data_IF_619079304029
#
_entry.id   IF_619079304029
#
_cell.length_a   1.000
_cell.length_b   1.000
_cell.length_c   1.000
_cell.angle_alpha   90.00
_cell.angle_beta   90.00
_cell.angle_gamma   90.00
#
_symmetry.space_group_name_H-M   'P 1'
#
loop_
_entity.id
_entity.type
_entity.pdbx_description
1 polymer ?
#
# COMPACT_ATOMS: atom_id res chain seq x y z
N UNK A 1 51.68 7.89 15.38
CA UNK A 1 51.64 8.84 15.79
C UNK A 1 50.18 9.72 15.98
N UNK A 2 48.83 9.24 16.63
CA UNK A 2 48.42 9.06 18.01
C UNK A 2 47.74 10.14 17.89
N UNK A 3 46.49 10.29 18.52
CA UNK A 3 45.41 10.65 18.92
C UNK A 3 44.47 11.72 17.83
N UNK A 4 43.62 10.98 17.62
CA UNK A 4 42.23 11.68 17.18
C UNK A 4 41.11 9.94 17.98
N UNK A 5 41.25 9.32 18.51
CA UNK A 5 40.57 8.07 19.14
C UNK A 5 40.41 8.31 20.49
N UNK A 6 40.44 9.84 21.20
CA UNK A 6 39.72 9.30 22.68
C UNK A 6 38.41 10.15 22.98
N UNK A 7 37.66 10.72 22.34
CA UNK A 7 36.53 11.64 23.04
C UNK A 7 35.37 10.81 22.41
N UNK A 8 34.94 10.22 21.57
CA UNK A 8 34.19 8.58 21.22
C UNK A 8 33.83 7.36 22.35
N UNK A 9 34.95 7.45 23.54
CA UNK A 9 34.22 6.68 24.43
C UNK A 9 33.50 6.85 25.83
N UNK A 10 33.72 8.51 26.05
CA UNK A 10 33.43 9.40 27.17
C UNK A 10 31.56 9.67 27.09
N UNK A 11 31.23 9.71 25.66
CA UNK A 11 30.07 10.21 26.09
C UNK A 11 28.95 9.09 25.57
N UNK A 12 29.41 7.55 25.21
CA UNK A 12 28.73 6.57 25.39
C UNK A 12 28.41 5.59 26.97
N UNK A 13 29.34 6.20 27.76
CA UNK A 13 28.79 5.78 29.12
C UNK A 13 28.43 6.95 30.49
N UNK A 14 27.83 7.41 29.73
CA UNK A 14 27.32 8.70 30.32
C UNK A 14 25.51 8.77 30.36
N UNK A 15 25.59 8.14 29.29
CA UNK A 15 23.49 7.30 28.44
C UNK A 15 23.17 6.44 28.78
N UNK A 16 24.01 5.63 28.98
CA UNK A 16 23.08 3.88 30.13
C UNK A 16 22.36 4.62 31.99
N UNK A 17 23.09 5.07 32.49
CA UNK A 17 22.65 5.67 33.88
C UNK A 17 21.75 6.60 34.06
N UNK A 18 20.87 6.48 33.55
CA UNK A 18 19.51 7.52 33.55
C UNK A 18 18.24 6.80 32.57
N UNK A 19 18.27 5.60 32.39
CA UNK A 19 17.22 4.97 32.35
C UNK A 19 16.93 4.07 32.99
N UNK A 20 17.50 3.41 33.91
CA UNK A 20 17.68 2.07 34.89
C UNK A 20 16.53 2.64 36.55
N UNK A 21 16.09 3.77 36.22
CA UNK A 21 15.51 4.02 37.42
C UNK A 21 14.23 4.46 37.93
N UNK A 22 13.34 3.99 36.48
CA UNK A 22 12.01 3.88 36.15
C UNK A 22 11.66 2.77 36.17
N UNK A 23 11.89 1.77 36.10
CA UNK A 23 11.50 0.08 36.11
C UNK A 23 11.35 -0.41 37.48
N UNK A 24 10.86 0.13 38.52
CA UNK A 24 10.74 -0.66 40.21
C UNK A 24 10.01 -0.34 40.77
N UNK A 25 8.58 -0.26 40.24
CA UNK A 25 6.98 -0.23 41.53
C UNK A 25 6.34 -0.79 40.12
N UNK A 26 5.63 -2.17 40.67
CA UNK A 26 5.01 -2.27 40.99
C UNK A 26 4.49 -3.73 40.15
N UNK A 27 5.04 -4.61 41.79
CA UNK A 27 5.18 -5.89 42.27
C UNK A 27 3.51 -6.22 42.56
N UNK A 28 2.41 -6.90 41.92
CA UNK A 28 1.56 -7.55 42.48
C UNK A 28 1.66 -8.98 42.17
N UNK A 29 2.30 -9.77 42.74
CA UNK A 29 2.32 -10.57 42.58
C UNK A 29 0.70 -11.68 43.41
N UNK A 30 0.11 -12.42 42.30
CA UNK A 30 -0.58 -13.69 43.36
C UNK A 30 -0.21 -14.79 42.41
N UNK A 31 0.32 -16.06 42.80
CA UNK A 31 0.55 -17.50 42.90
C UNK A 31 -0.68 -18.37 43.02
N UNK A 32 -0.82 -18.82 42.44
CA UNK A 32 -1.79 -19.86 42.57
C UNK A 32 -2.06 -20.87 41.43
N UNK A 33 -1.76 -22.37 41.02
CA UNK A 33 -1.36 -23.25 41.59
C UNK A 33 -1.05 -24.41 40.34
N UNK A 34 0.00 -25.08 40.76
CA UNK A 34 0.25 -26.15 40.02
C UNK A 34 -1.00 -27.75 40.28
N UNK A 35 -1.31 -28.93 39.22
CA UNK A 35 -2.05 -29.52 39.33
C UNK A 35 -1.64 -30.44 38.09
N UNK A 36 -0.87 -31.87 38.35
CA UNK A 36 -0.34 -32.73 36.89
C UNK A 36 -1.91 -32.97 36.88
N UNK A 37 -2.30 -34.00 35.73
CA UNK A 37 -3.25 -35.04 35.58
C UNK A 37 -3.71 -35.72 33.87
N UNK A 38 -2.81 -36.68 33.76
CA UNK A 38 -3.24 -37.79 32.80
C UNK A 38 -4.79 -37.86 32.38
N UNK A 39 -5.24 -38.31 30.96
CA UNK A 39 -6.69 -38.23 30.75
C UNK A 39 -7.10 -38.51 29.56
N UNK A 40 -7.17 -38.92 28.91
CA UNK A 40 -7.85 -39.31 27.13
C UNK A 40 -9.09 -39.61 26.94
N UNK A 41 -9.88 -39.40 25.87
CA UNK A 41 -11.04 -39.48 25.31
C UNK A 41 -12.13 -38.40 25.28
N UNK A 42 -12.65 -38.00 24.77
CA UNK A 42 -12.63 -38.34 22.98
C UNK A 42 -13.32 -36.60 21.86
N UNK A 43 -12.63 -37.11 20.76
CA UNK A 43 -12.92 -36.43 19.58
C UNK A 43 -14.69 -36.56 19.13
N UNK A 44 -15.30 -34.99 18.60
CA UNK A 44 -16.59 -35.23 18.48
C UNK A 44 -16.56 -35.20 16.80
N UNK A 45 -16.63 -36.08 16.12
CA UNK A 45 -16.54 -35.98 14.49
C UNK A 45 -18.55 -35.36 14.49
N UNK A 46 -17.95 -34.42 13.74
CA UNK A 46 -19.10 -33.52 12.60
C UNK A 46 -19.16 -33.96 11.27
N UNK A 47 -19.54 -34.85 10.53
CA UNK A 47 -19.62 -35.08 9.02
C UNK A 47 -20.68 -33.93 9.00
N UNK A 48 -20.30 -32.97 7.99
CA UNK A 48 -21.12 -32.27 6.89
C UNK A 48 -20.88 -32.36 5.56
N UNK A 49 -22.28 -32.87 4.95
CA UNK A 49 -21.94 -33.54 3.68
C UNK A 49 -21.96 -32.45 2.36
N UNK A 50 -21.12 -32.61 1.59
CA UNK A 50 -20.67 -31.72 0.61
C UNK A 50 -22.05 -31.69 -0.14
N UNK A 51 -23.07 -31.22 -0.18
CA UNK A 51 -24.20 -30.73 -1.47
C UNK A 51 -23.96 -29.53 -2.03
N UNK A 52 -23.70 -30.12 -3.28
CA UNK A 52 -23.43 -28.95 -4.56
C UNK A 52 -24.11 -27.45 -4.78
N UNK A 53 -23.73 -26.47 -4.52
CA UNK A 53 -24.17 -25.05 -4.94
C UNK A 53 -22.82 -24.15 -5.15
N UNK A 54 -21.71 -24.63 -6.12
CA UNK A 54 -20.58 -23.50 -5.93
C UNK A 54 -20.68 -23.49 -7.44
N UNK A 55 -21.36 -23.44 -8.32
CA UNK A 55 -21.03 -22.95 -9.76
C UNK A 55 -21.20 -21.17 -9.92
N UNK A 56 -22.01 -20.34 -8.90
CA UNK A 56 -22.47 -19.50 -9.13
C UNK A 56 -21.63 -17.89 -8.12
N UNK A 57 -20.46 -18.35 -6.97
CA UNK A 57 -19.93 -17.52 -6.76
C UNK A 57 -18.58 -17.43 -6.80
N UNK A 58 -17.56 -18.20 -7.91
CA UNK A 58 -16.76 -18.39 -8.12
C UNK A 58 -16.51 -17.03 -9.33
N UNK A 59 -17.54 -16.57 -9.88
CA UNK A 59 -17.82 -15.60 -10.99
C UNK A 59 -17.64 -14.45 -10.09
N UNK A 60 -18.19 -13.76 -9.27
CA UNK A 60 -18.45 -12.75 -8.14
C UNK A 60 -16.54 -12.56 -7.60
N UNK A 61 -16.40 -13.29 -7.05
CA UNK A 61 -14.89 -13.15 -6.41
C UNK A 61 -13.77 -12.89 -7.58
N UNK A 62 -14.36 -12.97 -9.05
CA UNK A 62 -12.97 -12.26 -10.50
C UNK A 62 -13.29 -10.93 -10.47
N UNK A 63 -14.43 -10.73 -9.81
CA UNK A 63 -14.71 -9.11 -10.43
C UNK A 63 -13.91 -8.23 -9.45
N UNK A 64 -13.89 -8.69 -7.93
CA UNK A 64 -13.44 -8.19 -6.95
C UNK A 64 -12.24 -7.91 -6.78
N UNK A 65 -11.11 -9.37 -7.21
CA UNK A 65 -9.67 -9.14 -7.58
C UNK A 65 -9.52 -8.46 -8.27
N UNK A 66 -9.69 -8.17 -9.41
CA UNK A 66 -9.69 -7.07 -10.26
C UNK A 66 -9.25 -5.39 -9.97
N UNK A 67 -9.74 -5.07 -8.88
CA UNK A 67 -9.32 -3.85 -8.39
C UNK A 67 -8.11 -4.09 -7.76
N UNK A 68 -7.49 -4.79 -7.15
CA UNK A 68 -6.46 -4.99 -6.26
C UNK A 68 -5.13 -4.79 -6.68
N UNK A 69 -5.01 -4.90 -8.65
CA UNK A 69 -3.93 -5.40 -9.38
C UNK A 69 -3.05 -3.95 -9.55
N UNK A 70 -3.18 -3.20 -9.04
CA UNK A 70 -2.58 -1.51 -9.40
C UNK A 70 -1.84 -1.29 -7.82
N UNK A 71 -1.84 -2.13 -6.76
CA UNK A 71 -1.87 -1.92 -5.24
C UNK A 71 -1.05 -2.11 -4.31
N UNK A 72 0.25 -2.57 -5.01
CA UNK A 72 1.58 -2.85 -4.65
C UNK A 72 2.39 -1.46 -3.57
N UNK A 73 2.03 0.15 -4.25
CA UNK A 73 2.30 0.71 -3.19
C UNK A 73 1.11 0.75 -1.93
N UNK A 74 0.20 0.43 -2.58
CA UNK A 74 -0.85 0.64 -1.38
C UNK A 74 -0.89 -0.61 0.17
N UNK A 75 -0.68 -1.29 -0.48
CA UNK A 75 -0.45 -2.52 0.79
C UNK A 75 0.58 -1.90 1.87
N UNK A 76 2.00 -1.43 1.17
CA UNK A 76 2.85 -1.37 1.98
C UNK A 76 2.85 0.31 2.54
N UNK A 77 2.08 1.31 2.11
CA UNK A 77 1.53 2.62 2.28
C UNK A 77 0.19 2.23 3.31
N UNK A 78 -0.35 1.32 3.34
CA UNK A 78 -1.87 0.59 4.29
C UNK A 78 -0.85 0.07 5.59
N UNK A 79 0.46 -0.46 5.32
CA UNK A 79 0.87 -0.95 6.23
C UNK A 79 1.74 -0.10 7.70
N UNK A 80 2.01 1.13 7.11
CA UNK A 80 2.80 1.97 7.42
C UNK A 80 1.92 2.64 7.75
N UNK A 81 0.56 3.34 7.35
CA UNK A 81 -0.19 3.80 8.13
C UNK A 81 -0.75 3.19 9.17
N UNK A 82 -1.06 2.20 8.81
CA UNK A 82 -1.48 1.11 10.38
C UNK A 82 -0.98 1.16 11.48
N UNK A 83 0.62 1.27 11.65
CA UNK A 83 0.92 1.88 12.94
C UNK A 83 0.91 3.05 13.15
N UNK A 84 0.69 4.19 12.67
CA UNK A 84 0.23 5.48 13.70
C UNK A 84 -0.96 5.40 13.54
N UNK A 85 -1.80 4.79 12.65
CA UNK A 85 -3.18 5.11 13.44
C UNK A 85 -3.27 4.03 14.58
N UNK A 86 -2.47 3.11 15.38
CA UNK A 86 -2.45 2.78 16.68
C UNK A 86 -2.43 3.82 17.61
N UNK A 87 -1.86 5.21 17.21
CA UNK A 87 -0.99 6.28 18.24
C UNK A 87 -2.13 7.07 18.25
N UNK A 88 -3.15 7.33 17.16
CA UNK A 88 -3.87 8.15 17.38
C UNK A 88 -5.46 8.00 17.14
N UNK A 89 -5.33 6.84 17.68
CA UNK A 89 -7.49 6.37 18.31
C UNK A 89 -7.77 7.38 19.28
N UNK A 90 -7.41 8.69 19.24
CA UNK A 90 -7.87 9.57 20.22
C UNK A 90 -9.66 10.11 19.45
N UNK A 91 -10.75 9.04 20.07
CA UNK A 91 -11.67 9.33 20.12
C UNK A 91 -12.42 10.64 18.97
N UNK A 92 -13.24 10.06 18.51
CA UNK A 92 -14.03 10.99 17.47
C UNK A 92 -15.25 10.49 18.54
N UNK A 93 -15.89 10.60 19.20
CA UNK A 93 -16.57 10.25 20.41
C UNK A 93 -18.35 10.35 19.24
N UNK A 94 -18.52 9.57 18.66
CA UNK A 94 -19.66 9.20 17.82
C UNK A 94 -20.68 8.68 19.04
N UNK A 95 -21.44 9.29 19.75
CA UNK A 95 -22.97 8.69 20.16
C UNK A 95 -23.35 7.93 19.03
N UNK A 96 -23.27 6.49 20.20
CA UNK A 96 -24.07 5.62 19.60
C UNK A 96 -24.96 6.31 19.84
N UNK A 97 -26.08 5.69 19.33
CA UNK A 97 -27.12 6.42 19.09
C UNK A 97 -27.87 5.58 18.14
N UNK A 98 -28.80 4.25 18.52
CA UNK A 98 -29.69 3.83 17.93
C UNK A 98 -31.08 4.44 17.71
N UNK A 99 -31.68 4.38 16.11
CA UNK A 99 -32.79 4.43 15.94
C UNK A 99 -33.11 4.06 14.75
N UNK A 100 -33.59 3.09 14.33
CA UNK A 100 -33.88 2.89 13.08
C UNK A 100 -34.55 3.40 11.85
N UNK A 101 -35.29 4.01 12.34
CA UNK A 101 -35.60 5.58 11.58
C UNK A 101 -34.78 6.42 10.95
N UNK A 102 -33.22 7.35 11.97
CA UNK A 102 -32.84 7.61 11.46
C UNK A 102 -31.34 6.99 10.79
N UNK A 103 -31.23 5.86 11.07
CA UNK A 103 -30.63 4.99 9.45
C UNK A 103 -31.40 5.25 8.62
N UNK A 104 -32.30 4.72 8.36
CA UNK A 104 -33.43 4.91 7.23
C UNK A 104 -33.27 5.97 6.18
N UNK A 105 -33.48 7.16 7.45
CA UNK A 105 -33.41 8.48 6.68
C UNK A 105 -31.75 8.77 5.90
N UNK A 106 -30.81 8.11 6.59
CA UNK A 106 -29.40 8.74 6.26
C UNK A 106 -28.90 7.39 5.11
N UNK A 107 -29.57 6.10 5.12
CA UNK A 107 -29.44 5.21 3.75
C UNK A 107 -30.16 5.99 2.61
N UNK A 108 -31.65 6.43 2.99
CA UNK A 108 -32.28 7.44 1.49
C UNK A 108 -31.33 8.28 1.00
N UNK A 109 -30.62 9.43 2.01
CA UNK A 109 -30.01 10.61 1.62
C UNK A 109 -28.81 9.99 1.10
N UNK A 110 -28.19 8.80 1.59
CA UNK A 110 -26.97 8.24 0.80
C UNK A 110 -26.79 8.16 -0.90
N UNK A 111 -28.02 7.16 -1.07
CA UNK A 111 -28.60 6.98 -2.28
C UNK A 111 -29.22 8.01 -3.42
N UNK A 112 -29.91 8.78 -2.83
CA UNK A 112 -30.24 9.99 -3.81
C UNK A 112 -29.70 11.08 -3.88
N UNK A 113 -28.88 12.03 -2.89
CA UNK A 113 -27.79 12.95 -2.87
C UNK A 113 -26.45 12.41 -3.39
N UNK A 114 -26.29 11.38 -2.84
CA UNK A 114 -24.31 11.28 -3.24
C UNK A 114 -24.43 9.95 -3.86
N UNK A 115 -25.00 9.42 -4.64
CA UNK A 115 -25.30 8.57 -5.48
C UNK A 115 -24.90 7.21 -5.30
N UNK A 116 -25.00 6.60 -3.93
CA UNK A 116 -24.56 5.23 -3.65
C UNK A 116 -25.17 4.33 -4.10
N UNK A 117 -24.74 2.99 -4.51
CA UNK A 117 -25.53 1.67 -4.70
C UNK A 117 -26.29 1.56 -3.42
N UNK A 118 -27.51 0.94 -3.26
CA UNK A 118 -27.80 0.59 -2.09
C UNK A 118 -27.03 -0.21 -0.65
N UNK A 119 -26.01 -1.02 -1.47
CA UNK A 119 -25.27 -2.07 -0.07
C UNK A 119 -24.49 -0.89 0.17
N UNK A 120 -23.93 -0.10 -0.54
CA UNK A 120 -22.78 1.13 -0.67
C UNK A 120 -23.30 2.22 0.78
N UNK A 121 -24.65 2.58 0.80
CA UNK A 121 -25.32 3.31 1.41
C UNK A 121 -25.19 2.90 2.54
N UNK A 122 -25.78 0.91 2.48
CA UNK A 122 -26.00 0.22 4.37
C UNK A 122 -24.24 0.55 4.83
N UNK A 123 -23.20 0.10 3.75
CA UNK A 123 -21.88 -0.20 4.60
C UNK A 123 -21.82 1.48 5.00
N UNK A 124 -22.32 2.75 4.46
CA UNK A 124 -21.86 4.04 4.98
C UNK A 124 -22.65 4.19 6.21
N UNK A 125 -23.60 3.65 5.93
CA UNK A 125 -24.62 4.64 7.44
C UNK A 125 -24.04 3.74 8.53
N UNK A 126 -23.24 3.04 8.50
CA UNK A 126 -23.06 2.25 9.60
C UNK A 126 -21.74 3.20 10.37
N UNK A 127 -21.19 3.87 9.83
CA UNK A 127 -20.20 4.82 10.37
C UNK A 127 -20.53 6.36 10.24
N UNK A 128 -21.98 6.73 10.01
CA UNK A 128 -22.42 8.48 9.90
C UNK A 128 -23.81 7.89 9.77
N UNK A 129 -23.97 8.51 10.75
CA UNK A 129 -26.00 9.11 11.30
C UNK A 129 -25.47 10.53 10.99
N UNK A 130 -26.86 11.01 10.48
CA UNK A 130 -27.03 12.43 10.76
C UNK A 130 -28.86 12.96 10.91
N UNK A 131 -29.35 13.75 10.68
CA UNK A 131 -30.93 14.07 11.44
C UNK A 131 -31.47 14.45 10.44
N UNK A 132 -30.40 15.84 10.18
CA UNK A 132 -30.93 16.72 8.85
C UNK A 132 -29.97 16.67 7.52
N UNK A 133 -30.32 17.40 6.46
CA UNK A 133 -29.29 17.35 5.49
C UNK A 133 -28.83 18.60 5.33
N UNK A 134 -29.11 19.81 6.13
CA UNK A 134 -28.19 20.66 6.18
C UNK A 134 -26.79 21.09 6.07
N UNK A 135 -25.87 20.34 7.16
CA UNK A 135 -24.92 20.26 6.81
C UNK A 135 -24.37 19.32 5.67
N UNK A 136 -24.59 18.30 5.35
CA UNK A 136 -24.56 17.44 4.03
C UNK A 136 -24.53 17.89 2.60
N UNK A 137 -25.49 18.49 2.86
CA UNK A 137 -25.83 19.72 1.54
C UNK A 137 -24.68 20.98 1.44
N UNK A 138 -24.75 21.15 2.64
CA UNK A 138 -23.38 22.37 2.14
C UNK A 138 -22.04 21.94 2.24
N UNK A 139 -21.73 20.45 2.30
CA UNK A 139 -20.51 20.33 2.31
C UNK A 139 -20.25 19.59 0.87
N UNK A 140 -22.16 18.97 0.48
CA UNK A 140 -21.81 18.52 -1.36
C UNK A 140 -21.68 20.03 -2.56
N UNK A 141 -22.53 20.89 -1.74
CA UNK A 141 -22.36 21.81 -2.41
C UNK A 141 -20.90 22.44 -2.55
N UNK A 142 -19.80 22.61 -1.55
CA UNK A 142 -18.75 23.03 -1.18
C UNK A 142 -17.87 22.08 -2.31
N UNK A 143 -18.26 20.93 -2.36
CA UNK A 143 -17.35 19.99 -2.89
C UNK A 143 -17.43 20.04 -4.40
N UNK A 144 -18.86 20.78 -4.85
CA UNK A 144 -19.33 20.80 -6.19
C UNK A 144 -18.05 21.96 -6.91
N UNK A 145 -17.93 22.93 -6.05
CA UNK A 145 -17.48 23.90 -6.40
C UNK A 145 -16.00 23.83 -6.33
N UNK A 146 -15.45 22.59 -6.02
CA UNK A 146 -14.17 21.96 -6.20
C UNK A 146 -14.04 20.91 -7.23
N UNK A 147 -14.94 20.90 -8.33
CA UNK A 147 -14.85 20.07 -9.28
C UNK A 147 -15.26 18.23 -9.38
N UNK A 148 -15.72 18.18 -7.80
CA UNK A 148 -16.43 16.78 -7.10
C UNK A 148 -17.93 16.59 -8.27
N UNK A 149 -17.64 15.76 -9.52
CA UNK A 149 -19.00 15.14 -9.92
C UNK A 149 -19.91 14.54 -8.87
N UNK A 150 -21.06 14.54 -8.93
CA UNK A 150 -22.16 13.67 -8.48
C UNK A 150 -21.94 12.11 -8.84
N UNK A 151 -21.80 11.92 -10.67
CA UNK A 151 -21.18 10.65 -11.30
C UNK A 151 -20.29 10.13 -10.86
N UNK A 152 -18.92 10.01 -10.55
CA UNK A 152 -17.47 9.68 -10.33
C UNK A 152 -17.30 9.82 -9.30
N UNK A 153 -16.79 11.36 -8.49
CA UNK A 153 -16.08 11.48 -7.54
C UNK A 153 -16.73 11.59 -6.14
N UNK A 154 -18.21 12.31 -5.95
CA UNK A 154 -19.17 11.98 -4.36
C UNK A 154 -19.20 10.61 -4.09
N UNK A 155 -19.93 9.06 -5.14
CA UNK A 155 -20.08 8.26 -4.64
C UNK A 155 -18.77 7.53 -4.06
N UNK A 156 -17.52 7.89 -4.70
CA UNK A 156 -15.78 7.22 -4.17
C UNK A 156 -15.63 7.93 -3.36
N UNK A 157 -15.82 8.77 -2.76
CA UNK A 157 -15.45 9.32 -1.65
C UNK A 157 -16.25 8.58 -0.51
N UNK A 158 -17.39 9.11 -0.44
CA UNK A 158 -18.65 9.18 0.55
C UNK A 158 -18.24 7.44 0.80
N UNK A 159 -18.35 6.55 -0.22
CA UNK A 159 -18.58 5.48 -0.24
C UNK A 159 -16.82 4.77 0.42
N UNK A 160 -15.94 5.22 0.57
CA UNK A 160 -14.70 5.55 1.49
C UNK A 160 -14.64 5.75 2.87
N UNK A 161 -14.87 7.16 2.69
CA UNK A 161 -14.92 7.63 3.55
C UNK A 161 -16.15 8.82 4.07
N UNK A 162 -17.06 8.17 4.54
CA UNK A 162 -18.68 8.61 4.90
C UNK A 162 -18.53 10.14 5.88
N UNK A 163 -17.74 10.09 6.56
CA UNK A 163 -17.39 11.14 7.97
C UNK A 163 -17.31 12.39 7.02
N UNK A 164 -16.57 12.73 5.75
CA UNK A 164 -16.59 13.82 5.41
C UNK A 164 -18.03 14.97 5.48
N UNK A 165 -18.96 14.13 5.10
CA UNK A 165 -20.52 14.76 5.38
C UNK A 165 -20.56 15.40 6.97
N UNK A 166 -20.19 14.90 7.64
CA UNK A 166 -20.16 15.53 9.07
C UNK A 166 -19.01 16.17 9.33
N UNK A 167 -18.42 16.63 8.44
CA UNK A 167 -17.02 17.68 8.08
C UNK A 167 -17.85 19.06 8.37
N UNK A 168 -17.10 20.34 8.92
CA UNK A 168 -17.52 21.27 8.64
C UNK A 168 -16.74 22.19 7.62
N UNK A 169 -17.93 22.68 6.52
CA UNK A 169 -17.46 22.85 5.48
C UNK A 169 -16.29 24.05 5.48
N UNK A 170 -16.63 25.05 6.15
CA UNK A 170 -16.02 26.21 6.13
C UNK A 170 -15.05 25.88 6.84
N UNK A 171 -14.77 25.73 8.20
CA UNK A 171 -13.79 25.48 9.15
C UNK A 171 -12.78 24.18 8.96
N UNK A 172 -13.75 23.25 8.23
CA UNK A 172 -12.50 22.49 7.92
C UNK A 172 -12.30 21.54 6.54
N UNK A 173 -13.30 21.73 5.65
CA UNK A 173 -12.89 21.08 4.43
C UNK A 173 -12.51 22.92 3.49
N UNK A 174 -12.79 23.32 3.58
CA UNK A 174 -12.59 24.65 2.70
C UNK A 174 -11.23 25.39 2.75
N UNK A 175 -11.20 25.43 4.10
CA UNK A 175 -9.22 25.24 4.12
C UNK A 175 -8.18 24.77 3.86
N UNK A 176 -8.29 23.33 3.48
CA UNK A 176 -7.69 22.62 3.20
C UNK A 176 -7.61 22.20 1.38
N UNK A 177 -9.07 22.61 0.85
CA UNK A 177 -9.46 22.56 -0.69
C UNK A 177 -8.68 23.89 -1.25
N UNK A 178 -8.33 25.71 -0.58
CA UNK A 178 -7.68 26.56 -0.65
C UNK A 178 -6.13 26.15 -0.78
N UNK A 179 -5.63 25.56 0.35
CA UNK A 179 -4.22 25.47 0.32
C UNK A 179 -4.04 24.45 -0.67
N UNK A 180 -5.04 23.53 -1.17
CA UNK A 180 -4.03 22.26 -2.15
C UNK A 180 -4.39 23.49 -3.43
N UNK A 181 -5.47 24.07 -4.00
CA UNK A 181 -5.48 25.15 -4.36
C UNK A 181 -4.21 26.08 -4.80
N UNK A 182 -3.75 26.72 -3.73
CA UNK A 182 -2.79 27.69 -3.77
C UNK A 182 -1.68 27.24 -3.70
N UNK A 183 -1.12 25.99 -3.71
CA UNK A 183 -0.30 25.41 -4.14
C UNK A 183 0.38 24.80 -6.09
N UNK A 184 -0.67 24.94 -6.51
CA UNK A 184 -0.46 24.65 -7.88
C UNK A 184 -1.31 23.56 -7.57
N UNK A 185 -1.94 22.59 -7.24
CA UNK A 185 -3.43 21.71 -7.74
C UNK A 185 -4.64 21.76 -8.76
N UNK A 186 -4.21 21.26 -9.37
CA UNK A 186 -5.62 21.75 -10.43
C UNK A 186 -6.63 21.03 -10.15
N UNK A 187 -7.99 22.01 -10.12
CA UNK A 187 -9.48 22.06 -9.60
C UNK A 187 -9.76 20.04 -9.91
N UNK A 188 -9.74 20.10 -11.43
CA UNK A 188 -9.95 18.23 -11.75
C UNK A 188 -8.80 17.56 -11.18
N UNK A 189 -7.70 17.63 -11.04
CA UNK A 189 -6.69 16.71 -10.43
C UNK A 189 -6.95 16.73 -8.69
N UNK A 190 -7.25 17.47 -8.15
CA UNK A 190 -7.61 17.47 -6.99
C UNK A 190 -8.74 16.74 -6.67
N UNK A 191 -9.95 17.16 -7.34
CA UNK A 191 -11.43 16.22 -7.13
C UNK A 191 -11.09 14.80 -7.27
N UNK A 192 -10.48 14.29 -8.46
CA UNK A 192 -9.96 13.09 -8.73
C UNK A 192 -9.33 12.27 -7.50
N UNK A 193 -7.98 13.14 -7.20
CA UNK A 193 -7.12 12.49 -6.36
C UNK A 193 -7.66 12.04 -4.78
N UNK A 194 -8.37 13.17 -4.73
CA UNK A 194 -9.29 13.01 -2.75
C UNK A 194 -10.13 12.38 -2.66
N UNK A 195 -11.48 12.11 -4.10
CA UNK A 195 -11.99 11.01 -4.07
C UNK A 195 -11.27 9.72 -4.15
N UNK A 196 -10.49 9.61 -4.90
CA UNK A 196 -9.68 8.29 -4.90
C UNK A 196 -8.71 7.77 -3.54
N UNK A 197 -8.24 8.86 -2.58
CA UNK A 197 -7.53 9.00 -1.24
C UNK A 197 -8.32 9.81 -0.15
N UNK A 198 -9.39 9.34 0.25
CA UNK A 198 -10.11 10.33 1.13
C UNK A 198 -9.49 10.77 2.69
N UNK A 199 -8.85 9.72 2.87
CA UNK A 199 -7.50 9.64 4.25
C UNK A 199 -7.33 10.72 4.44
N UNK A 200 -7.01 11.52 3.23
CA UNK A 200 -6.04 12.75 3.19
C UNK A 200 -6.80 13.84 4.37
N UNK A 201 -8.23 13.87 4.13
CA UNK A 201 -8.99 15.18 4.82
C UNK A 201 -9.01 14.09 6.61
N UNK A 202 -8.16 13.34 6.69
CA UNK A 202 -8.19 13.07 8.38
C UNK A 202 -7.01 13.89 8.51
N UNK A 203 -6.12 14.65 8.24
CA UNK A 203 -5.28 15.10 8.78
C UNK A 203 -5.54 16.96 9.16
N UNK A 204 -4.44 16.88 9.99
CA UNK A 204 -4.83 18.18 10.10
C UNK A 204 -4.00 19.17 9.39
N UNK A 205 -4.62 20.62 8.79
CA UNK A 205 -4.28 21.56 7.61
C UNK A 205 -2.90 21.91 8.59
N UNK A 206 -3.38 22.64 9.87
CA UNK A 206 -1.97 23.24 10.67
C UNK A 206 -1.31 21.79 10.93
N UNK A 207 -1.10 21.08 11.60
CA UNK A 207 -0.76 20.50 12.53
C UNK A 207 0.26 19.34 11.73
N UNK A 208 -0.51 18.85 10.36
CA UNK A 208 0.05 18.07 9.26
C UNK A 208 0.40 18.05 7.97
N UNK A 209 -1.05 18.51 7.01
CA UNK A 209 -0.30 19.26 5.99
C UNK A 209 0.46 20.31 5.73
N UNK A 210 0.22 21.26 6.24
CA UNK A 210 1.40 22.10 6.34
C UNK A 210 2.86 22.08 6.61
N UNK A 211 2.69 21.47 7.56
CA UNK A 211 4.30 21.29 7.94
C UNK A 211 4.85 20.18 6.80
N UNK A 212 4.04 19.15 6.61
CA UNK A 212 4.42 18.15 5.33
C UNK A 212 5.06 18.76 4.36
N UNK A 213 4.48 19.43 3.55
CA UNK A 213 4.25 20.44 2.43
C UNK A 213 5.58 20.90 2.96
N UNK A 214 5.60 21.69 4.09
CA UNK A 214 6.72 22.92 3.37
C UNK A 214 8.41 21.85 3.84
N UNK A 215 7.98 20.74 4.69
CA UNK A 215 9.12 19.72 4.47
C UNK A 215 9.58 18.97 2.79
N UNK A 216 8.24 18.87 2.22
CA UNK A 216 8.56 18.26 1.15
C UNK A 216 9.21 19.36 0.05
N UNK A 217 8.61 20.78 0.35
CA UNK A 217 9.30 22.09 -0.62
C UNK A 217 10.82 21.77 -0.01
N UNK A 218 11.14 22.15 0.98
CA UNK A 218 12.87 21.95 1.39
C UNK A 218 13.33 21.04 1.02
N UNK A 219 12.66 19.49 0.35
CA UNK A 219 13.33 18.70 0.02
C UNK A 219 13.57 18.91 -1.25
N UNK A 220 12.39 19.10 -1.60
CA UNK A 220 12.77 19.24 -3.61
C UNK A 220 12.75 20.68 -4.49
N UNK A 221 12.71 21.47 -3.64
CA UNK A 221 12.84 23.26 -3.94
C UNK A 221 12.17 23.46 -4.54
N UNK A 222 10.77 23.05 -5.20
CA UNK A 222 9.90 23.62 -5.99
C UNK A 222 8.36 23.16 -5.50
N UNK A 223 7.32 24.01 -5.80
CA UNK A 223 6.03 23.55 -5.66
C UNK A 223 5.36 22.46 -6.95
N UNK A 224 5.41 22.71 -7.92
CA UNK A 224 5.30 22.03 -8.91
C UNK A 224 5.66 20.12 -8.66
N UNK A 225 7.04 20.17 -7.50
CA UNK A 225 7.58 18.63 -7.74
C UNK A 225 6.57 18.34 -6.10
N UNK A 226 6.30 19.30 -5.63
CA UNK A 226 5.69 18.69 -4.17
C UNK A 226 3.91 18.12 -4.46
N UNK A 227 3.77 19.16 -5.93
CA UNK A 227 2.31 18.81 -6.30
C UNK A 227 2.40 17.47 -7.04
N UNK A 228 3.83 17.06 -8.17
CA UNK A 228 3.59 15.89 -8.17
C UNK A 228 3.83 14.84 -7.51
N UNK A 229 4.37 15.06 -6.21
CA UNK A 229 4.37 14.19 -5.01
C UNK A 229 2.86 13.96 -4.67
N UNK A 230 2.06 14.80 -4.41
CA UNK A 230 0.62 14.68 -4.35
C UNK A 230 -0.10 14.34 -5.16
N UNK A 231 0.15 14.34 -6.37
CA UNK A 231 -0.64 13.37 -7.67
C UNK A 231 -0.34 12.23 -7.95
N UNK A 232 0.89 11.65 -7.57
CA UNK A 232 1.41 10.47 -7.55
C UNK A 232 0.80 9.27 -6.18
N UNK A 233 0.96 10.15 -5.27
CA UNK A 233 0.69 9.70 -3.83
C UNK A 233 0.31 10.54 -2.58
N UNK A 234 -1.09 10.91 -2.64
CA UNK A 234 -1.85 11.95 -1.65
C UNK A 234 -1.39 11.60 0.04
N UNK A 235 -1.16 9.86 0.39
CA UNK A 235 -0.95 9.79 1.85
C UNK A 235 0.66 10.40 2.03
N UNK A 236 1.89 9.89 0.65
CA UNK A 236 2.51 10.64 1.20
C UNK A 236 3.11 12.18 1.06
N UNK A 237 2.15 12.69 0.65
CA UNK A 237 1.89 13.95 0.82
C UNK A 237 1.29 14.47 2.18
N UNK A 238 0.75 13.82 3.21
CA UNK A 238 0.35 14.48 4.68
C UNK A 238 0.65 13.56 5.26
N UNK A 239 1.94 12.97 5.25
CA UNK A 239 2.59 12.04 6.18
C UNK A 239 3.91 11.94 6.29
N UNK A 240 4.56 12.62 5.77
CA UNK A 240 5.75 13.05 5.47
C UNK A 240 6.39 13.95 6.50
N UNK A 241 7.35 13.96 7.19
CA UNK A 241 8.40 13.93 7.65
C UNK A 241 9.57 14.24 7.42
N UNK A 242 10.53 15.69 7.48
CA UNK A 242 12.03 14.95 7.10
C UNK A 242 13.07 15.03 8.23
N UNK A 243 11.97 15.16 9.52
CA UNK A 243 13.27 14.67 10.40
C UNK A 243 14.13 13.98 10.64
N UNK A 244 15.01 13.42 9.51
CA UNK A 244 15.43 12.22 8.74
C UNK A 244 16.61 12.74 7.62
N UNK A 245 17.67 13.79 8.04
CA UNK A 245 18.55 14.22 6.88
C UNK A 245 19.43 13.40 7.02
N UNK A 246 19.83 12.35 7.54
CA UNK A 246 20.32 11.05 7.64
C UNK A 246 19.77 10.05 6.11
N UNK A 247 18.94 10.07 6.33
CA UNK A 247 18.28 9.44 5.17
C UNK A 247 18.17 10.08 3.72
N UNK A 248 17.89 11.16 3.95
CA UNK A 248 18.19 12.28 2.41
C UNK A 248 19.73 12.02 2.11
N UNK A 249 20.69 12.05 3.27
CA UNK A 249 22.29 12.24 2.42
C UNK A 249 22.43 10.98 2.13
N UNK A 250 21.59 9.62 3.24
CA UNK A 250 21.83 8.32 2.61
C UNK A 250 21.36 7.84 1.04
N UNK A 251 19.73 8.57 0.51
CA UNK A 251 19.33 8.16 -0.52
C UNK A 251 20.45 9.16 -1.72
N UNK A 252 20.95 10.44 -1.18
CA UNK A 252 21.75 10.83 -2.16
C UNK A 252 23.33 10.13 -2.35
N UNK A 253 23.69 9.69 -1.58
CA UNK A 253 24.71 8.72 -1.33
C UNK A 253 24.70 7.31 -2.10
N UNK A 254 23.46 6.93 -2.38
CA UNK A 254 22.70 6.09 -3.10
C UNK A 254 22.37 6.28 -4.56
N UNK A 255 22.54 7.72 -4.99
CA UNK A 255 22.50 8.04 -6.18
C UNK A 255 21.14 8.05 -6.50
N UNK A 256 20.89 8.74 -5.48
CA UNK A 256 18.84 9.50 -6.40
C UNK A 256 19.38 10.93 -6.30
N UNK A 257 18.83 10.82 -7.53
CA UNK A 257 18.75 13.02 -7.95
C UNK A 257 17.34 12.87 -7.17
N UNK A 258 17.82 13.90 -6.20
CA UNK A 258 16.82 14.86 -5.65
C UNK A 258 15.69 15.48 -6.15
N UNK A 259 15.67 15.49 -7.75
CA UNK A 259 15.19 16.37 -8.33
C UNK A 259 13.89 15.48 -9.31
N UNK A 260 14.05 14.13 -8.73
CA UNK A 260 13.25 12.83 -9.54
C UNK A 260 12.24 12.11 -7.97
N UNK A 261 10.65 12.57 -8.48
CA UNK A 261 9.88 12.18 -7.35
C UNK A 261 10.15 10.90 -6.67
N UNK A 262 10.90 10.11 -7.34
CA UNK A 262 11.30 8.60 -7.21
C UNK A 262 12.17 8.49 -5.58
N UNK A 263 12.99 10.26 -5.28
CA UNK A 263 13.69 10.72 -4.01
C UNK A 263 12.70 10.46 -3.04
N UNK A 264 11.58 11.18 -2.87
CA UNK A 264 11.08 10.81 -1.39
C UNK A 264 10.31 9.50 -1.52
N UNK A 265 10.37 8.51 -2.69
CA UNK A 265 9.73 7.27 -1.90
C UNK A 265 11.05 6.57 -1.88
N UNK A 266 12.38 6.64 -2.31
CA UNK A 266 13.56 6.68 -1.48
C UNK A 266 13.65 6.70 0.28
N UNK A 267 13.37 8.21 0.39
CA UNK A 267 14.18 8.77 1.63
C UNK A 267 12.89 8.13 2.04
N UNK A 268 11.70 8.11 2.11
CA UNK A 268 10.33 7.24 2.92
C UNK A 268 10.83 5.79 3.50
N UNK A 269 11.66 4.97 1.91
CA UNK A 269 11.69 3.99 2.49
C UNK A 269 12.96 3.66 3.50
N UNK A 270 14.36 4.28 3.60
CA UNK A 270 15.30 4.45 4.27
C UNK A 270 14.62 4.87 5.89
N UNK A 271 13.75 5.55 5.76
CA UNK A 271 12.84 6.26 7.05
C UNK A 271 12.41 5.24 7.79
N UNK A 272 11.44 4.16 6.92
CA UNK A 272 10.74 3.12 7.93
C UNK A 272 11.04 1.92 7.90
N UNK A 273 12.91 1.77 7.80
CA UNK A 273 13.49 0.82 8.53
C UNK A 273 14.81 0.96 8.94
N UNK A 274 15.22 0.31 10.27
CA UNK A 274 16.61 0.75 10.66
C UNK A 274 17.55 0.06 9.87
N UNK A 275 18.79 0.87 9.75
CA UNK A 275 20.19 0.76 8.42
C UNK A 275 20.58 -0.83 8.92
N UNK A 276 20.47 -1.38 10.04
CA UNK A 276 20.90 -3.00 10.14
C UNK A 276 19.76 -3.82 9.37
N UNK A 277 18.44 -3.55 9.46
CA UNK A 277 17.63 -3.87 8.35
C UNK A 277 17.64 -3.74 7.04
N UNK A 278 18.14 -2.59 6.68
CA UNK A 278 18.34 -2.43 5.05
C UNK A 278 19.67 -3.58 4.45
N UNK A 279 20.57 -3.37 5.72
CA UNK A 279 22.19 -4.01 5.38
C UNK A 279 21.95 -5.62 5.39
N UNK A 280 20.57 -6.22 6.53
CA UNK A 280 20.13 -7.30 5.99
C UNK A 280 19.93 -7.74 4.68
N UNK A 281 18.88 -6.71 4.20
CA UNK A 281 18.05 -7.03 3.03
C UNK A 281 18.77 -6.76 2.08
N UNK A 282 19.97 -6.10 2.05
CA UNK A 282 20.60 -5.49 0.57
C UNK A 282 21.79 -7.57 0.49
N UNK A 283 22.43 -7.78 1.75
CA UNK A 283 22.67 -8.83 1.34
C UNK A 283 22.01 -9.92 1.05
N UNK A 284 21.04 -10.29 1.19
CA UNK A 284 19.65 -11.08 0.46
C UNK A 284 20.27 -10.68 -1.04
N UNK A 285 20.42 -9.61 -1.35
CA UNK A 285 20.72 -9.46 -2.59
C UNK A 285 22.12 -9.82 -3.00
N UNK A 286 22.94 -9.84 -2.38
CA UNK A 286 24.43 -10.66 -2.16
C UNK A 286 24.52 -11.30 -2.85
N UNK A 287 23.82 -12.36 -2.06
CA UNK A 287 23.64 -13.88 -1.80
C UNK A 287 23.46 -14.44 -3.13
N UNK A 288 22.72 -13.60 -3.85
CA UNK A 288 22.33 -14.36 -5.63
C UNK A 288 22.77 -13.30 -6.39
N UNK A 289 23.85 -12.84 -6.41
CA UNK A 289 24.85 -12.59 -6.96
C UNK A 289 24.79 -11.16 -7.41
N UNK A 290 24.04 -9.41 -6.73
CA UNK A 290 23.73 -8.33 -7.35
C UNK A 290 25.25 -8.25 -6.69
N UNK A 291 25.81 -7.19 -7.40
CA UNK A 291 26.81 -6.17 -7.06
C UNK A 291 25.64 -4.54 -6.18
N UNK A 292 26.89 -3.81 -5.57
CA UNK A 292 26.44 -2.80 -4.98
C UNK A 292 25.72 -1.67 -6.30
N UNK A 293 26.09 -1.85 -7.50
CA UNK A 293 25.28 -1.41 -8.24
C UNK A 293 24.30 -1.65 -8.72
N UNK A 294 24.02 -3.23 -8.71
CA UNK A 294 22.57 -3.42 -9.22
C UNK A 294 22.01 -3.43 -8.30
N UNK A 295 22.36 -3.34 -7.07
CA UNK A 295 21.52 -2.69 -5.81
C UNK A 295 20.91 -1.33 -5.53
N UNK A 296 21.74 -0.47 -6.07
CA UNK A 296 21.25 0.93 -6.32
C UNK A 296 21.19 1.30 -7.05
N UNK A 297 21.07 0.87 -8.53
CA UNK A 297 19.81 0.76 -9.91
C UNK A 297 18.51 -0.03 -9.45
N UNK A 298 18.45 -1.53 -8.78
CA UNK A 298 17.23 -1.48 -8.30
C UNK A 298 16.81 -0.86 -7.19
N UNK A 299 17.13 -0.05 -6.22
CA UNK A 299 16.90 1.15 -5.60
C UNK A 299 16.23 2.29 -6.21
N UNK A 300 16.85 2.62 -7.18
CA UNK A 300 16.83 4.10 -7.72
C UNK A 300 15.97 3.72 -8.50
N UNK A 301 15.49 2.77 -9.30
CA UNK A 301 14.59 2.67 -10.00
C UNK A 301 12.60 2.29 -9.54
N UNK A 302 12.95 1.68 -8.28
CA UNK A 302 12.15 1.27 -7.54
C UNK A 302 12.37 0.86 -6.13
N UNK A 303 12.35 1.91 -4.91
CA UNK A 303 12.72 1.93 -3.12
C UNK A 303 12.59 0.96 -2.72
N UNK A 304 10.44 0.46 -3.02
CA UNK A 304 9.90 -0.40 -2.45
C UNK A 304 10.38 -1.75 -2.56
N UNK A 305 11.35 -2.08 -3.22
CA UNK A 305 12.23 -3.49 -3.60
C UNK A 305 12.37 -3.61 -1.83
N UNK A 306 13.06 -2.75 -1.12
CA UNK A 306 13.93 -2.98 -0.29
C UNK A 306 12.33 -3.48 1.58
N UNK A 307 11.56 -2.79 0.87
CA UNK A 307 10.60 -3.01 2.08
C UNK A 307 9.91 -4.47 2.09
N UNK A 308 10.08 -5.76 1.09
CA UNK A 308 9.66 -6.42 1.08
C UNK A 308 10.52 -7.40 1.52
N UNK A 309 9.46 -8.42 2.12
CA UNK A 309 9.80 -9.52 3.24
C UNK A 309 11.17 -10.53 2.18
N UNK A 310 12.35 -10.78 3.53
CA UNK A 310 13.63 -11.07 2.79
C UNK A 310 12.88 -12.83 2.49
N UNK A 311 12.11 -13.69 3.05
CA UNK A 311 10.90 -14.63 2.44
C UNK A 311 10.75 -14.88 1.18
N UNK A 312 10.06 -13.61 0.53
CA UNK A 312 9.42 -13.23 -0.86
C UNK A 312 10.79 -12.79 -1.36
N UNK A 313 11.60 -12.27 -0.71
CA UNK A 313 12.64 -11.64 -1.87
C UNK A 313 13.55 -12.79 -2.85
N UNK A 314 14.04 -13.76 -1.38
CA UNK A 314 14.18 -15.05 -1.54
C UNK A 314 13.78 -16.12 -2.32
N UNK A 315 12.74 -16.20 -2.10
CA UNK A 315 11.78 -17.00 -3.04
C UNK A 315 11.62 -16.39 -4.13
N UNK A 316 11.79 -15.56 -4.98
CA UNK A 316 11.53 -14.78 -6.33
C UNK A 316 12.82 -15.02 -6.73
N UNK A 317 14.49 -14.33 -6.44
CA UNK A 317 15.46 -14.50 -6.64
C UNK A 317 15.90 -16.28 -6.74
N UNK A 318 15.65 -16.79 -6.08
CA UNK A 318 15.60 -18.38 -6.38
C UNK A 318 15.19 -18.59 -7.92
N UNK A 319 13.73 -18.40 -7.58
CA UNK A 319 13.23 -18.82 -9.13
C UNK A 319 13.85 -17.86 -10.27
N UNK A 320 14.28 -16.57 -10.39
CA UNK A 320 14.56 -16.04 -11.39
C UNK A 320 16.40 -16.73 -11.65
N UNK A 321 16.94 -16.16 -10.71
CA UNK A 321 18.38 -16.82 -11.02
C UNK A 321 18.51 -18.43 -11.18
N UNK A 322 18.49 -18.90 -10.12
CA UNK A 322 18.67 -20.17 -10.15
C UNK A 322 17.55 -21.02 -11.20
N UNK A 323 16.67 -21.20 -11.20
CA UNK A 323 15.55 -21.79 -11.69
C UNK A 323 15.49 -21.63 -13.29
N UNK A 324 15.56 -20.06 -13.25
CA UNK A 324 15.59 -19.56 -14.76
C UNK A 324 16.50 -19.13 -15.67
N UNK A 325 17.69 -19.11 -14.92
CA UNK A 325 19.28 -18.16 -15.20
C UNK A 325 19.28 -16.94 -15.83
N UNK A 326 18.55 -16.16 -14.76
CA UNK A 326 18.08 -14.72 -15.31
C UNK A 326 19.79 -14.15 -14.60
N UNK A 327 20.31 -13.16 -15.48
CA UNK A 327 21.47 -12.51 -14.80
C UNK A 327 20.63 -11.86 -13.76
N UNK A 328 21.74 -11.65 -12.60
CA UNK A 328 21.12 -10.37 -11.87
C UNK A 328 21.07 -9.19 -12.03
N UNK A 329 22.49 -8.74 -13.03
CA UNK A 329 21.87 -7.28 -13.53
C UNK A 329 20.68 -7.39 -14.12
N UNK A 330 20.55 -8.09 -15.39
CA UNK A 330 18.97 -7.89 -16.13
C UNK A 330 17.72 -7.92 -15.01
N UNK A 331 17.89 -8.65 -13.89
CA UNK A 331 16.93 -8.82 -12.84
C UNK A 331 16.61 -7.10 -12.09
N UNK A 332 18.28 -6.53 -12.28
CA UNK A 332 18.26 -5.49 -11.67
C UNK A 332 17.39 -4.10 -12.21
N UNK A 333 17.50 -4.31 -13.23
CA UNK A 333 16.86 -3.43 -14.38
C UNK A 333 15.13 -3.73 -13.96
N UNK A 334 14.80 -4.34 -13.97
CA UNK A 334 13.65 -4.55 -13.36
C UNK A 334 12.73 -4.99 -12.24
N UNK A 335 13.48 -4.36 -10.86
CA UNK A 335 13.49 -4.74 -9.54
C UNK A 335 11.45 -4.92 -9.02
N UNK A 336 10.83 -4.25 -9.68
CA UNK A 336 9.32 -4.75 -9.66
C UNK A 336 9.14 -6.26 -9.63
N UNK A 337 10.12 -7.43 -10.64
CA UNK A 337 10.14 -8.61 -10.40
C UNK A 337 10.03 -9.11 -8.87
N UNK A 338 10.83 -8.88 -8.06
CA UNK A 338 10.92 -9.53 -7.03
C UNK A 338 9.60 -9.40 -5.88
N UNK A 339 8.84 -8.24 -6.59
CA UNK A 339 7.90 -8.16 -5.47
C UNK A 339 6.31 -8.80 -6.38
N UNK A 340 6.74 -9.47 -7.33
CA UNK A 340 5.31 -10.18 -8.17
C UNK A 340 5.18 -11.49 -7.43
N UNK A 341 3.84 -12.15 -7.51
CA UNK A 341 3.38 -12.97 -7.08
C UNK A 341 4.13 -14.47 -7.65
N UNK A 342 5.01 -14.93 -7.00
CA UNK A 342 5.71 -16.39 -7.23
C UNK A 342 4.81 -17.48 -7.94
N UNK A 343 3.81 -17.80 -7.21
CA UNK A 343 2.78 -19.11 -7.84
C UNK A 343 1.94 -18.26 -8.58
N UNK A 344 1.28 -17.46 -8.51
CA UNK A 344 0.31 -17.04 -9.27
C UNK A 344 0.55 -16.42 -9.97
N UNK A 345 1.46 -16.11 -10.66
CA UNK A 345 2.15 -14.97 -12.05
C UNK A 345 3.41 -15.58 -12.15
N UNK A 346 4.52 -15.88 -11.87
CA UNK A 346 6.19 -15.92 -12.70
C UNK A 346 5.69 -16.92 -12.46
N UNK A 347 5.33 -18.09 -12.13
CA UNK A 347 5.62 -19.60 -12.38
C UNK A 347 4.62 -19.82 -14.29
N UNK A 348 3.39 -19.33 -13.72
CA UNK A 348 2.01 -19.77 -14.44
C UNK A 348 2.89 -19.11 -15.58
N UNK A 349 2.87 -17.54 -15.84
CA UNK A 349 3.36 -16.64 -16.90
C UNK A 349 4.62 -17.77 -17.89
N UNK A 350 5.77 -18.00 -16.87
CA UNK A 350 6.36 -18.98 -17.26
C UNK A 350 6.46 -19.99 -17.81
N UNK A 351 5.32 -21.15 -17.10
CA UNK A 351 4.70 -22.40 -17.99
C UNK A 351 3.88 -22.01 -19.93
N UNK A 352 3.47 -20.27 -19.54
CA UNK A 352 2.73 -19.59 -21.21
C UNK A 352 3.89 -19.94 -21.98
N UNK A 353 4.76 -18.94 -21.43
CA UNK A 353 6.03 -19.00 -22.28
C UNK A 353 6.91 -19.99 -22.77
N UNK A 354 6.70 -20.78 -21.79
CA UNK A 354 8.06 -22.26 -22.17
C UNK A 354 6.75 -22.58 -23.56
N UNK A 355 5.54 -23.27 -23.47
CA UNK A 355 4.21 -23.64 -24.71
C UNK A 355 4.22 -23.08 -25.70
N UNK A 356 4.25 -21.28 -25.47
CA UNK A 356 4.35 -20.50 -26.66
C UNK A 356 5.76 -21.11 -27.76
N UNK A 357 7.28 -20.87 -26.72
CA UNK A 357 8.17 -21.24 -27.46
C UNK A 357 8.44 -22.86 -28.42
N UNK A 358 7.97 -23.75 -27.51
CA UNK A 358 8.03 -25.02 -28.40
C UNK A 358 6.53 -24.70 -29.34
N UNK A 359 6.14 -23.89 -30.13
CA UNK A 359 5.39 -23.74 -30.96
C UNK A 359 6.55 -22.32 -32.04
N UNK A 360 8.01 -22.68 -31.99
CA UNK A 360 8.60 -21.32 -32.55
C UNK A 360 8.17 -19.73 -32.76
N UNK A 361 7.17 -19.51 -31.46
CA UNK A 361 7.03 -18.44 -31.10
C UNK A 361 7.98 -17.94 -29.95
N UNK A 362 8.95 -16.77 -30.31
CA UNK A 362 10.14 -16.40 -29.84
C UNK A 362 9.28 -15.43 -29.07
N UNK A 363 9.02 -15.67 -27.65
CA UNK A 363 8.54 -14.84 -26.69
C UNK A 363 9.53 -14.74 -25.58
N UNK A 364 10.47 -15.24 -25.54
CA UNK A 364 11.38 -14.96 -24.39
C UNK A 364 12.61 -13.78 -24.72
N UNK A 365 12.79 -12.72 -25.71
CA UNK A 365 13.54 -12.00 -26.00
C UNK A 365 12.31 -10.80 -25.08
N UNK A 366 11.15 -10.78 -24.82
CA UNK A 366 10.58 -9.91 -23.72
C UNK A 366 9.88 -10.29 -23.00
N UNK A 367 10.54 -11.19 -22.16
CA UNK A 367 10.03 -12.14 -20.80
C UNK A 367 9.71 -11.42 -19.79
N UNK A 368 10.53 -10.53 -19.32
CA UNK A 368 10.59 -9.31 -18.24
C UNK A 368 9.05 -8.55 -18.46
N UNK A 369 9.21 -8.46 -19.56
CA UNK A 369 7.87 -7.50 -19.97
C UNK A 369 6.79 -7.91 -19.93
N UNK A 370 6.57 -9.42 -20.38
CA UNK A 370 5.38 -10.25 -20.16
C UNK A 370 5.16 -10.55 -18.86
N UNK A 371 6.24 -10.18 -17.75
CA UNK A 371 5.99 -11.02 -16.60
C UNK A 371 4.97 -10.12 -15.82
N UNK A 372 5.57 -8.29 -16.15
CA UNK A 372 5.21 -7.09 -15.22
C UNK A 372 3.71 -7.04 -15.88
N UNK A 373 2.95 -7.16 -17.17
CA UNK A 373 1.61 -6.50 -17.91
C UNK A 373 0.61 -7.42 -16.73
N UNK A 374 -0.55 -6.26 -17.41
CA UNK A 374 -1.91 -6.58 -16.55
C UNK A 374 -2.26 -7.66 -17.05
N UNK A 375 -3.55 -8.30 -15.71
CA UNK A 375 -4.31 -9.69 -16.32
C UNK A 375 -4.76 -9.42 -17.35
N UNK A 376 -5.48 -8.78 -17.71
CA UNK A 376 -6.18 -8.44 -19.06
C UNK A 376 -5.22 -8.09 -20.12
N UNK A 377 -3.95 -7.41 -19.88
CA UNK A 377 -3.04 -7.53 -20.90
C UNK A 377 -2.40 -8.60 -21.52
N UNK A 378 -2.02 -8.99 -20.58
CA UNK A 378 -1.35 -10.51 -20.79
C UNK A 378 -2.52 -11.85 -21.52
N UNK A 379 -3.69 -11.83 -20.35
CA UNK A 379 -4.66 -12.55 -21.22
C UNK A 379 -4.99 -12.11 -22.58
N UNK A 380 -5.02 -11.31 -23.12
CA UNK A 380 -5.16 -10.66 -24.80
C UNK A 380 -3.65 -10.96 -25.37
N UNK A 381 -3.01 -10.38 -25.12
CA UNK A 381 -1.64 -10.58 -26.06
C UNK A 381 -1.22 -12.05 -25.84
N UNK A 382 -1.00 -12.46 -24.67
CA UNK A 382 -0.77 -14.29 -24.67
C UNK A 382 -1.21 -15.38 -24.59
N UNK A 383 -2.52 -15.03 -24.60
CA UNK A 383 -3.54 -16.54 -24.13
C UNK A 383 -4.54 -16.12 -24.94
N UNK A 384 -5.26 -15.73 -25.67
CA UNK A 384 -6.37 -15.44 -26.43
C UNK A 384 -5.79 -15.06 -27.63
N UNK A 385 -4.50 -14.35 -28.18
CA UNK A 385 -4.24 -14.28 -29.28
C UNK A 385 -3.77 -15.65 -29.80
N UNK A 386 -3.38 -16.51 -29.15
CA UNK A 386 -2.75 -17.84 -29.53
C UNK A 386 -3.56 -19.26 -29.00
N UNK A 387 -4.80 -18.90 -28.47
CA UNK A 387 -5.66 -19.86 -28.65
C UNK A 387 -5.94 -20.79 -29.49
N UNK A 388 -6.22 -20.68 -30.74
CA UNK A 388 -5.97 -20.81 -31.53
C UNK A 388 -4.92 -22.01 -32.03
N UNK A 389 -3.95 -21.43 -32.21
CA UNK A 389 -2.74 -22.48 -32.33
C UNK A 389 -2.20 -23.38 -30.90
N UNK A 390 -2.76 -22.98 -29.77
CA UNK A 390 -2.09 -23.54 -28.69
C UNK A 390 -3.93 -23.67 -27.75
N UNK A 391 -4.12 -24.88 -27.90
CA UNK A 391 -5.67 -25.39 -27.65
C UNK A 391 -5.01 -25.63 -26.17
N UNK A 392 -6.51 -25.32 -25.05
CA UNK A 392 -5.99 -25.44 -23.59
C UNK A 392 -4.90 -24.59 -23.31
N UNK A 393 -4.26 -23.74 -23.80
CA UNK A 393 -3.05 -23.01 -22.93
C UNK A 393 -4.10 -21.70 -22.09
N UNK A 394 -5.46 -21.50 -22.02
CA UNK A 394 -5.99 -20.78 -20.70
C UNK A 394 -5.74 -21.82 -19.86
N UNK A 395 -5.89 -23.07 -19.80
CA UNK A 395 -6.31 -24.12 -18.69
C UNK A 395 -4.80 -24.40 -18.08
N UNK A 396 -3.68 -24.35 -19.14
CA UNK A 396 -1.97 -24.11 -18.80
C UNK A 396 -1.96 -23.30 -17.62
N UNK A 397 -2.70 -22.05 -18.23
CA UNK A 397 -2.51 -20.64 -17.17
C UNK A 397 -3.23 -20.85 -16.20
N UNK A 398 -4.65 -21.47 -15.68
CA UNK A 398 -4.69 -21.52 -14.92
C UNK A 398 -4.41 -22.34 -13.78
N UNK A 399 -3.00 -23.16 -14.18
CA UNK A 399 -2.89 -24.59 -13.58
C UNK A 399 -4.01 -25.48 -13.10
N UNK A 400 -4.86 -25.93 -14.08
CA UNK A 400 -5.50 -27.00 -14.64
C UNK A 400 -4.69 -28.28 -15.31
N UNK A 401 -3.77 -27.83 -16.49
CA UNK A 401 -3.57 -28.78 -16.76
C UNK A 401 -1.71 -28.91 -16.59
N UNK A 402 -1.08 -29.93 -16.34
CA UNK A 402 0.43 -30.14 -16.82
C UNK A 402 0.67 -30.27 -18.02
N UNK A 403 1.67 -29.41 -18.93
CA UNK A 403 2.33 -30.34 -20.39
C UNK A 403 2.77 -30.93 -19.61
N UNK A 404 2.26 -31.90 -20.66
CA UNK A 404 3.14 -33.44 -20.57
C UNK A 404 4.48 -33.67 -20.82
N UNK A 405 4.88 -34.55 -20.40
CA UNK A 405 6.85 -34.43 -20.55
C UNK A 405 7.35 -34.37 -21.60
#
# INVERSE_FOLDING_TARGET
MYIYGSVLVLAVLKFENHRFSRIRKNSNLRTIGSMNGSGSVPEPRFRIGFGSVLGSRVVFCIRKLKVLRNNFTLIYQQQFCASENAASARSCSSSVCENASQKSFTVSYLISSCGLSPNDAVSASKKLCFKSPENPDAVLKLLREYGFTNAHHIPKLVSKFPGVLSASPSKTLLPKLEFLRSIGVPIPVLAQKLSAYPLVFRYSLKNSIIPSYNDLKSLLGSDERVVHVFVRCPMTFVSFDISIFTERDQAVAMGCDTSNGAFVHAVRVLASMKESTLKHKMEVYRRYGYTEFDINVSFLRYPFCMTISEKKITANLDFLVNTLGYKPAAIAQHPTLVSLSLEKRLKLRCLVARALNEKGLKVMANMTTMLKLSEEKFLNQYIFKYEKDIPNLLDIYRGKSNPGP
#
